data_IF_558845686480
#
_entry.id   IF_558845686480
#
_cell.length_a   1.000
_cell.length_b   1.000
_cell.length_c   1.000
_cell.angle_alpha   90.00
_cell.angle_beta   90.00
_cell.angle_gamma   90.00
#
_symmetry.space_group_name_H-M   'P 1'
#
loop_
_entity.id
_entity.type
_entity.pdbx_description
1 polymer ?
#
# COMPACT_ATOMS: atom_id res chain seq x y z
N UNK A 1 -22.05 -20.67 10.46
CA UNK A 1 -22.29 -19.37 12.03
C UNK A 1 -21.31 -18.46 11.70
N UNK A 2 -22.11 -17.46 11.60
CA UNK A 2 -21.69 -16.09 11.25
C UNK A 2 -21.28 -15.73 12.77
N UNK A 3 -20.21 -15.01 13.02
CA UNK A 3 -19.57 -14.32 14.40
C UNK A 3 -20.59 -13.26 14.69
N UNK A 4 -21.22 -13.24 16.05
CA UNK A 4 -21.41 -12.05 16.56
C UNK A 4 -20.64 -10.52 16.53
N UNK A 5 -20.21 -9.99 15.73
CA UNK A 5 -19.41 -8.99 15.17
C UNK A 5 -18.94 -7.99 16.63
N UNK A 6 -20.21 -7.67 16.67
CA UNK A 6 -20.58 -6.58 18.03
C UNK A 6 -19.29 -7.28 19.14
N UNK A 7 -19.72 -8.32 19.59
CA UNK A 7 -18.81 -8.73 20.68
C UNK A 7 -17.54 -9.18 20.01
N UNK A 8 -16.65 -8.56 19.07
CA UNK A 8 -15.50 -9.47 18.51
C UNK A 8 -14.75 -7.84 17.86
N UNK A 9 -15.51 -6.83 18.04
CA UNK A 9 -14.69 -5.74 17.25
C UNK A 9 -14.59 -4.61 18.20
N UNK A 10 -13.72 -4.18 18.44
CA UNK A 10 -14.15 -2.70 19.55
C UNK A 10 -13.01 -1.93 18.83
N UNK A 11 -13.77 -0.95 19.02
CA UNK A 11 -13.32 0.72 18.58
C UNK A 11 -12.37 1.19 19.64
N UNK A 12 -11.07 1.68 19.22
CA UNK A 12 -9.83 1.88 20.04
C UNK A 12 -9.29 2.73 19.87
N UNK A 13 -9.29 3.49 18.35
CA UNK A 13 -8.95 4.83 18.11
C UNK A 13 -9.59 5.43 17.30
N UNK A 14 -10.56 6.84 16.86
CA UNK A 14 -11.31 7.19 16.11
C UNK A 14 -10.53 8.84 15.70
N UNK A 15 -10.34 9.18 14.74
CA UNK A 15 -9.98 10.73 14.05
C UNK A 15 -10.80 10.71 12.88
N UNK A 16 -11.01 11.84 13.01
CA UNK A 16 -11.53 12.58 11.72
C UNK A 16 -10.62 13.39 11.29
N UNK A 17 -9.40 13.53 10.32
CA UNK A 17 -8.44 14.29 9.98
C UNK A 17 -8.79 15.27 8.78
N UNK A 18 -8.71 15.97 9.28
CA UNK A 18 -9.44 17.38 7.89
C UNK A 18 -8.54 17.63 6.56
N UNK A 19 -8.58 17.59 5.82
CA UNK A 19 -8.05 17.32 4.09
C UNK A 19 -6.74 18.69 4.51
N UNK A 20 -7.26 19.62 4.68
CA UNK A 20 -5.64 20.57 4.95
C UNK A 20 -4.84 20.17 5.96
N UNK A 21 -5.30 19.48 6.94
CA UNK A 21 -4.17 18.96 7.95
C UNK A 21 -3.19 17.35 7.53
N UNK A 22 -3.70 17.07 6.69
CA UNK A 22 -3.42 15.98 5.75
C UNK A 22 -2.36 16.35 4.89
N UNK A 23 -2.68 17.41 3.48
CA UNK A 23 -1.94 18.36 3.15
C UNK A 23 -0.86 18.82 3.27
N UNK A 24 -0.74 20.16 4.62
CA UNK A 24 -0.18 20.41 5.27
C UNK A 24 1.16 19.38 5.78
N UNK A 25 0.70 18.18 6.29
CA UNK A 25 2.07 17.49 6.90
C UNK A 25 2.16 16.20 5.81
N UNK A 26 1.62 16.41 4.42
CA UNK A 26 2.16 15.48 3.48
C UNK A 26 1.77 14.01 3.66
N UNK A 27 0.66 13.65 4.40
CA UNK A 27 0.62 12.15 5.37
C UNK A 27 0.11 11.21 4.06
N UNK A 28 -0.30 11.57 2.66
CA UNK A 28 -0.84 11.01 1.51
C UNK A 28 0.97 10.44 0.59
N UNK A 29 1.11 11.87 0.65
CA UNK A 29 2.65 11.33 -0.16
C UNK A 29 3.45 10.96 0.51
N UNK A 30 3.75 10.91 1.36
CA UNK A 30 4.83 9.82 3.02
C UNK A 30 4.50 8.57 2.86
N UNK A 31 2.61 8.35 2.96
CA UNK A 31 2.21 7.16 2.96
C UNK A 31 2.13 6.10 2.03
N UNK A 32 2.49 6.93 0.22
CA UNK A 32 2.74 6.21 -0.79
C UNK A 32 3.89 6.64 -1.66
N UNK A 33 4.82 6.87 -1.05
CA UNK A 33 6.67 7.73 -0.75
C UNK A 33 7.19 6.55 -2.11
N UNK A 34 6.96 5.44 -2.04
CA UNK A 34 7.98 4.82 -2.88
C UNK A 34 6.93 4.49 -3.68
N UNK A 35 5.61 4.32 -4.02
CA UNK A 35 4.59 4.17 -5.62
C UNK A 35 4.99 5.89 -5.90
N UNK A 36 4.79 6.78 -4.94
CA UNK A 36 5.33 8.25 -6.01
C UNK A 36 6.64 8.19 -6.38
N UNK A 37 7.63 7.55 -5.92
CA UNK A 37 9.13 7.42 -6.46
C UNK A 37 8.82 6.97 -7.86
N UNK A 38 8.18 6.08 -7.28
CA UNK A 38 8.11 5.22 -9.00
C UNK A 38 7.03 6.07 -10.17
N UNK A 39 5.77 6.77 -9.46
CA UNK A 39 5.45 7.26 -10.97
C UNK A 39 6.22 8.46 -10.94
N UNK A 40 6.81 8.86 -10.37
CA UNK A 40 8.10 10.35 -10.40
C UNK A 40 8.69 9.59 -11.72
N UNK A 41 10.09 8.51 -11.68
CA UNK A 41 10.94 8.86 -11.89
C UNK A 41 11.21 7.32 -12.73
N UNK A 42 9.79 6.63 -12.78
CA UNK A 42 9.45 5.49 -14.09
C UNK A 42 10.69 4.56 -13.86
N UNK A 43 11.19 3.71 -15.00
CA UNK A 43 12.37 2.85 -15.22
C UNK A 43 13.71 3.43 -14.50
N UNK A 44 13.91 4.41 -13.99
CA UNK A 44 15.25 5.00 -13.00
C UNK A 44 15.17 3.89 -12.10
N UNK A 45 13.83 3.72 -11.82
CA UNK A 45 14.15 3.05 -10.14
C UNK A 45 13.88 1.57 -10.08
N UNK A 46 13.88 0.81 -11.73
CA UNK A 46 13.79 -0.25 -11.39
C UNK A 46 15.24 -1.06 -11.20
N UNK A 47 15.03 -2.15 -10.46
CA UNK A 47 16.15 -3.19 -9.63
C UNK A 47 16.17 -3.87 -11.14
N UNK A 48 17.70 -4.51 -10.92
CA UNK A 48 17.79 -5.44 -12.05
C UNK A 48 16.69 -6.49 -12.14
N UNK A 49 16.63 -6.87 -11.05
CA UNK A 49 15.36 -8.19 -10.63
C UNK A 49 14.06 -7.69 -11.49
N UNK A 50 13.96 -6.42 -11.32
CA UNK A 50 12.54 -5.85 -11.72
C UNK A 50 12.55 -5.97 -13.21
N UNK A 51 13.53 -5.44 -13.98
CA UNK A 51 13.96 -5.18 -15.24
C UNK A 51 13.38 -6.74 -15.38
N UNK A 52 14.29 -7.47 -15.02
CA UNK A 52 14.16 -9.02 -16.08
C UNK A 52 12.28 -9.33 -15.53
N UNK A 53 11.93 -9.13 -14.54
CA UNK A 53 10.13 -9.57 -14.75
C UNK A 53 9.68 -9.01 -15.33
N UNK A 54 10.06 -7.41 -15.35
CA UNK A 54 9.14 -6.90 -16.40
C UNK A 54 9.04 -7.94 -17.60
N UNK A 55 10.35 -8.13 -18.44
CA UNK A 55 11.09 -8.34 -19.88
C UNK A 55 10.53 -9.81 -20.03
N UNK A 56 10.46 -10.72 -19.29
CA UNK A 56 10.13 -11.98 -18.91
C UNK A 56 8.14 -12.05 -18.80
N UNK A 57 7.73 -10.80 -18.45
CA UNK A 57 6.01 -11.00 -18.56
C UNK A 57 5.50 -10.47 -20.12
N UNK A 58 6.33 -9.37 -20.43
CA UNK A 58 5.30 -8.99 -21.22
C UNK A 58 6.25 -9.11 -22.37
N UNK A 59 7.06 -10.35 -22.64
CA UNK A 59 8.02 -10.65 -23.75
C UNK A 59 8.77 -9.71 -24.07
N UNK A 60 8.99 -8.27 -23.76
CA UNK A 60 10.11 -7.16 -24.01
C UNK A 60 11.16 -6.86 -23.82
N UNK A 61 12.10 -6.26 -24.04
CA UNK A 61 13.38 -5.75 -23.71
C UNK A 61 13.14 -4.20 -23.05
N UNK A 62 14.02 -4.92 -21.85
CA UNK A 62 13.41 -3.74 -20.42
C UNK A 62 14.34 -2.82 -21.61
N UNK A 63 15.13 -3.07 -21.80
CA UNK A 63 16.25 -1.22 -22.34
C UNK A 63 15.93 -0.97 -23.31
N UNK A 64 14.83 -1.57 -24.17
CA UNK A 64 14.23 -0.66 -25.57
C UNK A 64 12.99 -0.57 -25.18
N UNK A 65 12.14 -1.16 -24.09
CA UNK A 65 10.79 -0.27 -23.45
C UNK A 65 10.46 0.99 -22.56
N UNK A 66 9.74 1.68 -23.89
CA UNK A 66 9.26 2.84 -22.79
C UNK A 66 8.59 2.72 -21.85
N UNK A 67 9.38 2.52 -20.45
CA UNK A 67 9.09 2.40 -19.18
C UNK A 67 8.76 4.07 -18.69
N UNK A 68 7.40 4.36 -18.25
CA UNK A 68 7.36 6.15 -17.64
C UNK A 68 6.51 5.91 -16.42
N UNK A 69 6.70 6.68 -15.90
CA UNK A 69 6.13 7.14 -14.40
C UNK A 69 4.38 7.69 -15.10
N UNK A 70 3.67 7.72 -13.94
CA UNK A 70 2.45 8.24 -14.03
C UNK A 70 2.72 9.62 -14.30
N UNK A 71 3.32 10.45 -14.04
CA UNK A 71 3.74 11.69 -13.77
C UNK A 71 3.82 12.30 -15.66
N UNK A 72 4.92 11.50 -16.05
CA UNK A 72 4.80 11.39 -17.66
C UNK A 72 3.67 11.09 -18.45
N UNK A 73 3.15 9.96 -18.12
CA UNK A 73 2.33 9.50 -18.78
C UNK A 73 0.54 10.77 -19.35
N UNK A 74 0.63 11.26 -18.28
CA UNK A 74 -0.48 12.41 -17.88
C UNK A 74 -0.21 13.66 -19.23
N UNK A 75 1.25 13.50 -19.68
CA UNK A 75 1.56 14.79 -21.09
C UNK A 75 1.57 13.99 -22.17
N UNK A 76 2.56 12.92 -21.92
CA UNK A 76 2.51 12.10 -23.29
C UNK A 76 1.14 11.58 -24.28
N UNK A 77 0.25 10.88 -23.09
CA UNK A 77 -1.17 10.30 -23.68
C UNK A 77 -1.96 11.47 -23.71
N UNK A 78 -1.90 12.89 -22.99
CA UNK A 78 -2.41 14.05 -23.13
C UNK A 78 -3.92 13.80 -22.11
N UNK A 79 -3.83 12.96 -20.63
CA UNK A 79 -4.93 12.29 -20.09
C UNK A 79 -4.49 12.77 -18.85
N UNK A 80 -5.76 13.79 -18.07
CA UNK A 80 -5.78 14.01 -16.81
C UNK A 80 -5.55 12.93 -16.39
N UNK A 81 -5.64 12.93 -14.66
CA UNK A 81 -5.62 12.44 -13.85
C UNK A 81 -6.10 11.29 -13.18
N UNK A 82 -7.95 11.87 -13.74
CA UNK A 82 -8.64 10.82 -13.17
C UNK A 82 -8.70 9.84 -14.54
N UNK A 83 -8.50 10.26 -15.77
CA UNK A 83 -9.11 9.42 -16.85
C UNK A 83 -7.51 8.56 -17.40
N UNK A 84 -6.47 8.86 -16.80
CA UNK A 84 -5.07 7.99 -16.88
C UNK A 84 -5.86 6.69 -15.29
N UNK A 85 -6.12 7.12 -14.26
CA UNK A 85 -7.17 6.55 -13.64
C UNK A 85 -7.89 5.63 -13.78
N UNK A 86 -8.92 6.00 -14.68
CA UNK A 86 -9.93 5.02 -14.89
C UNK A 86 -9.87 4.43 -16.34
N UNK A 87 -8.30 4.47 -17.01
CA UNK A 87 -8.20 3.13 -17.98
C UNK A 87 -7.72 2.37 -17.80
N UNK A 88 -8.87 1.14 -18.52
CA UNK A 88 -9.13 0.04 -18.35
C UNK A 88 -7.81 -0.65 -19.23
N UNK A 89 -7.19 -2.09 -19.04
CA UNK A 89 -6.42 -2.26 -19.54
C UNK A 89 -6.22 -4.05 -19.19
N UNK A 90 -6.40 -5.04 -20.26
CA UNK A 90 -6.21 -6.27 -20.03
C UNK A 90 -5.24 -7.10 -19.33
N UNK A 91 -6.12 -8.38 -18.50
CA UNK A 91 -5.06 -8.64 -17.50
C UNK A 91 -3.73 -9.05 -18.05
N UNK A 92 -3.31 -9.13 -19.54
CA UNK A 92 -2.26 -9.58 -20.02
C UNK A 92 -1.03 -8.26 -20.29
N UNK A 93 -1.75 -7.27 -20.19
CA UNK A 93 -1.05 -5.38 -20.16
C UNK A 93 -1.31 -5.12 -18.85
N UNK A 94 -1.32 -6.12 -17.48
CA UNK A 94 -1.15 -5.30 -16.27
C UNK A 94 -0.67 -6.78 -15.43
N UNK A 95 1.22 -5.44 -15.02
CA UNK A 95 1.63 -6.13 -14.07
C UNK A 95 1.91 -5.41 -12.65
N UNK A 96 1.65 -6.16 -11.63
CA UNK A 96 1.68 -6.24 -10.30
C UNK A 96 3.44 -6.36 -9.80
N UNK A 97 4.06 -6.06 -9.51
CA UNK A 97 6.04 -6.30 -8.99
C UNK A 97 6.04 -5.41 -7.94
N UNK A 98 5.85 -5.84 -7.11
CA UNK A 98 7.24 -5.81 -5.72
C UNK A 98 6.37 -4.00 -5.18
N UNK A 99 5.03 -4.21 -5.27
CA UNK A 99 3.88 -3.48 -5.13
C UNK A 99 3.92 -2.04 -5.82
N UNK A 100 4.45 -2.13 -7.30
CA UNK A 100 3.90 -1.39 -8.41
C UNK A 100 3.31 -1.97 -8.96
N UNK A 101 2.26 -0.66 -9.81
CA UNK A 101 1.67 -1.35 -11.13
C UNK A 101 1.87 -0.93 -11.73
N UNK A 102 1.89 -1.47 -13.40
CA UNK A 102 2.24 -1.47 -14.41
C UNK A 102 1.77 -1.63 -15.45
N UNK A 103 1.05 -0.71 -15.92
CA UNK A 103 -0.16 -0.66 -17.15
C UNK A 103 0.58 -0.89 -18.62
N UNK A 104 0.55 -1.75 -19.81
CA UNK A 104 0.66 -1.13 -20.89
C UNK A 104 -0.48 -1.04 -21.72
N UNK A 105 -0.28 0.43 -22.45
CA UNK A 105 -0.85 1.85 -22.71
C UNK A 105 -0.30 2.06 -24.44
N UNK A 106 -0.88 1.23 -25.23
CA UNK A 106 -0.18 1.04 -26.69
C UNK A 106 1.33 1.21 -26.73
N UNK A 107 1.89 1.87 -26.69
CA UNK A 107 3.60 1.62 -26.77
C UNK A 107 4.27 1.32 -25.36
N UNK A 108 3.58 2.40 -24.57
CA UNK A 108 3.97 2.63 -23.03
C UNK A 108 3.64 1.53 -22.11
N UNK A 109 4.38 1.16 -21.32
CA UNK A 109 4.72 0.63 -19.89
C UNK A 109 4.26 2.22 -19.05
N UNK A 110 3.11 2.31 -18.21
CA UNK A 110 2.92 2.68 -17.41
C UNK A 110 3.10 2.30 -16.14
N UNK A 111 3.66 3.23 -14.85
CA UNK A 111 4.11 2.80 -13.65
C UNK A 111 3.29 3.37 -12.72
N UNK A 112 2.49 2.50 -11.53
CA UNK A 112 1.55 3.46 -10.83
C UNK A 112 0.76 4.94 -11.20
N UNK A 113 -0.27 4.15 -12.43
CA UNK A 113 -1.13 5.20 -13.26
C UNK A 113 -2.29 5.89 -12.22
N UNK A 114 -2.19 5.73 -10.93
CA UNK A 114 -3.28 5.71 -10.24
C UNK A 114 -2.88 6.51 -8.85
N UNK A 115 -1.85 7.23 -9.02
CA UNK A 115 -1.03 7.78 -7.76
C UNK A 115 -1.49 9.30 -8.27
N UNK A 116 -1.80 10.09 -9.24
CA UNK A 116 -1.54 11.31 -9.41
C UNK A 116 -3.20 11.68 -9.01
N UNK A 117 -4.12 10.36 -9.36
CA UNK A 117 -6.01 10.78 -9.10
C UNK A 117 -5.40 10.23 -7.49
N UNK A 118 -4.86 9.41 -6.83
CA UNK A 118 -4.81 9.29 -5.67
C UNK A 118 -4.72 10.66 -4.29
N UNK A 119 -3.34 11.17 -5.29
CA UNK A 119 -2.78 12.62 -4.72
C UNK A 119 -3.65 14.05 -4.79
N UNK A 120 -4.60 13.63 -6.13
CA UNK A 120 -5.60 14.87 -6.11
C UNK A 120 -6.77 14.94 -5.65
N UNK A 121 -7.19 13.35 -4.94
CA UNK A 121 -8.73 13.37 -4.33
C UNK A 121 -8.45 13.30 -3.09
N UNK A 122 -6.86 13.43 -2.55
CA UNK A 122 -6.94 13.64 -1.16
C UNK A 122 -6.17 14.83 -1.26
N UNK A 123 -6.95 16.17 -1.51
CA UNK A 123 -7.01 17.70 -1.23
C UNK A 123 -7.46 17.95 -0.37
N UNK A 124 -7.08 19.35 0.16
CA UNK A 124 -7.67 19.87 1.35
C UNK A 124 -9.08 19.96 1.24
N UNK A 125 -9.80 19.46 0.80
CA UNK A 125 -11.34 19.14 0.83
C UNK A 125 -11.77 17.93 0.93
N UNK A 126 -10.99 16.92 1.56
CA UNK A 126 -11.49 15.83 1.60
C UNK A 126 -10.78 15.14 2.89
N UNK A 127 -11.60 15.12 4.25
CA UNK A 127 -11.30 14.44 5.53
C UNK A 127 -11.42 13.10 5.19
N UNK A 128 -10.46 12.34 5.92
CA UNK A 128 -9.88 10.61 6.30
C UNK A 128 -10.59 10.47 7.70
N UNK A 129 -11.56 9.45 7.65
CA UNK A 129 -12.08 9.20 8.92
C UNK A 129 -10.96 8.03 8.98
N UNK A 130 -10.06 7.79 10.57
CA UNK A 130 -8.79 6.77 10.62
C UNK A 130 -9.60 5.73 11.73
N UNK A 131 -9.84 4.78 11.25
CA UNK A 131 -10.63 3.77 12.82
C UNK A 131 -9.40 2.79 13.19
N UNK A 132 -9.11 2.61 14.14
CA UNK A 132 -8.33 1.15 14.81
C UNK A 132 -9.30 0.36 15.85
N UNK A 133 -9.63 -0.90 14.88
CA UNK A 133 -10.15 -1.70 15.59
C UNK A 133 -9.27 -2.89 16.54
N UNK A 134 -9.88 -3.21 17.51
CA UNK A 134 -9.15 -4.27 18.58
C UNK A 134 -10.22 -5.58 18.07
N UNK A 135 -10.02 -6.48 17.76
CA UNK A 135 -10.77 -7.64 16.57
C UNK A 135 -10.12 -9.14 17.07
N UNK A 136 -10.43 -10.05 17.19
CA UNK A 136 -10.17 -11.57 16.63
C UNK A 136 -10.26 -11.33 15.15
N UNK A 137 -10.97 -11.33 14.61
CA UNK A 137 -10.96 -11.34 12.77
C UNK A 137 -9.58 -11.09 11.98
N UNK A 138 -9.27 -11.62 11.35
CA UNK A 138 -7.87 -11.27 10.69
C UNK A 138 -7.48 -11.84 9.15
N UNK A 139 -7.12 -11.43 8.42
CA UNK A 139 -7.05 -12.11 7.08
C UNK A 139 -8.16 -12.02 6.28
N UNK A 140 -8.65 -12.68 5.66
CA UNK A 140 -9.90 -12.70 4.96
C UNK A 140 -11.49 -12.68 5.79
N UNK A 141 -11.20 -13.00 7.40
CA UNK A 141 -12.49 -12.56 8.14
C UNK A 141 -12.69 -11.39 8.08
N UNK A 142 -11.93 -10.56 8.42
CA UNK A 142 -11.57 -9.36 8.38
C UNK A 142 -12.22 -8.29 7.03
N UNK A 143 -11.64 -9.14 6.20
CA UNK A 143 -12.07 -8.15 4.81
C UNK A 143 -13.89 -8.60 4.78
N UNK A 144 -14.16 -9.68 4.74
CA UNK A 144 -15.46 -10.01 4.76
C UNK A 144 -15.98 -9.17 5.91
N UNK A 145 -15.74 -8.70 6.98
CA UNK A 145 -16.08 -7.57 8.05
C UNK A 145 -16.50 -6.41 6.99
N UNK A 146 -15.60 -5.75 6.49
CA UNK A 146 -15.40 -4.78 5.70
C UNK A 146 -16.47 -4.46 4.44
N UNK A 147 -16.43 -5.42 3.76
CA UNK A 147 -17.47 -5.73 3.16
C UNK A 147 -18.75 -5.77 2.94
N UNK A 148 -19.19 -6.49 4.39
CA UNK A 148 -20.52 -6.28 5.28
C UNK A 148 -21.18 -4.74 5.32
N UNK A 149 -19.62 -3.92 6.51
CA UNK A 149 -19.36 -2.04 6.63
C UNK A 149 -20.19 -1.92 5.19
N UNK A 150 -19.50 -1.63 4.04
CA UNK A 150 -20.06 -1.35 2.97
C UNK A 150 -21.43 -1.64 2.62
N UNK A 151 -21.66 -3.16 2.63
CA UNK A 151 -22.98 -3.24 2.15
C UNK A 151 -24.21 -2.14 2.95
N UNK A 152 -23.85 -2.24 4.23
CA UNK A 152 -24.73 -1.43 5.12
C UNK A 152 -24.71 -0.14 4.81
N UNK A 153 -23.84 0.65 4.39
CA UNK A 153 -23.50 1.97 4.26
C UNK A 153 -24.04 1.64 3.12
N UNK A 154 -24.00 1.11 2.24
CA UNK A 154 -25.04 1.38 0.59
C UNK A 154 -26.44 1.51 1.04
N UNK A 155 -27.02 0.31 1.66
CA UNK A 155 -28.18 0.13 2.20
C UNK A 155 -28.93 1.50 2.93
N UNK A 156 -28.02 2.41 4.03
CA UNK A 156 -28.34 3.40 4.34
C UNK A 156 -27.87 4.44 3.85
N UNK A 157 -27.99 4.49 2.61
CA UNK A 157 -27.47 5.61 1.96
C UNK A 157 -26.57 6.50 2.42
N UNK A 158 -26.04 6.10 2.89
CA UNK A 158 -24.53 7.08 2.80
C UNK A 158 -23.44 7.08 1.93
N UNK A 159 -23.36 5.39 1.04
CA UNK A 159 -22.19 5.43 -0.03
C UNK A 159 -23.20 4.91 -1.52
N UNK A 160 -22.87 5.56 -2.48
CA UNK A 160 -23.53 5.09 -3.53
C UNK A 160 -23.52 3.81 -4.04
N UNK A 161 -24.31 3.61 -4.62
CA UNK A 161 -24.43 2.42 -4.95
C UNK A 161 -23.84 1.74 -6.08
N UNK A 162 -22.52 2.30 -6.77
CA UNK A 162 -21.68 1.81 -7.61
C UNK A 162 -20.30 2.46 -6.88
N UNK A 163 -20.47 2.15 -5.27
CA UNK A 163 -18.92 2.26 -4.91
C UNK A 163 -18.04 1.32 -4.81
N UNK A 164 -17.05 1.06 -5.14
CA UNK A 164 -16.32 0.24 -4.83
C UNK A 164 -15.95 0.04 -3.37
N UNK A 165 -16.32 -0.90 -2.76
CA UNK A 165 -15.21 -0.93 -1.30
C UNK A 165 -13.96 -0.44 -1.21
N UNK A 166 -12.97 -1.31 -2.08
CA UNK A 166 -11.62 -0.21 -2.31
C UNK A 166 -11.63 1.08 -3.06
N UNK A 167 -12.51 1.49 -3.02
CA UNK A 167 -12.47 3.02 -3.85
C UNK A 167 -13.19 4.11 -2.52
N UNK A 168 -13.87 3.43 -1.29
CA UNK A 168 -14.12 3.95 0.00
C UNK A 168 -13.12 3.56 0.93
N UNK A 169 -12.76 2.37 1.08
CA UNK A 169 -11.70 2.10 2.41
C UNK A 169 -10.72 1.32 2.21
N UNK A 170 -9.27 1.50 2.79
CA UNK A 170 -8.29 1.39 3.02
C UNK A 170 -7.78 0.78 4.17
N UNK A 171 -6.89 -0.56 4.43
CA UNK A 171 -7.20 -0.98 5.81
C UNK A 171 -6.02 -1.94 5.74
N UNK A 172 -5.19 -2.12 6.75
CA UNK A 172 -3.83 -2.87 6.54
C UNK A 172 -4.68 -4.27 6.39
N UNK A 173 -2.98 -4.90 5.12
CA UNK A 173 -3.48 -6.41 5.11
C UNK A 173 -2.08 -7.26 6.00
N UNK A 174 -1.19 -6.22 6.77
CA UNK A 174 -0.44 -7.42 7.26
C UNK A 174 -0.43 -6.50 8.39
N UNK A 175 1.36 -7.00 9.39
CA UNK A 175 1.76 -6.45 10.20
C UNK A 175 2.36 -4.64 10.05
N UNK A 176 3.20 -4.84 9.07
CA UNK A 176 3.94 -4.12 8.70
C UNK A 176 2.90 -3.03 7.81
N UNK A 177 2.19 -3.20 7.04
CA UNK A 177 1.10 -2.52 6.91
C UNK A 177 0.30 -1.52 8.12
N UNK A 178 0.74 -2.26 9.77
CA UNK A 178 -0.38 -1.52 10.79
C UNK A 178 0.65 -1.01 10.84
N UNK A 179 2.19 -1.08 10.81
CA UNK A 179 3.23 0.28 10.98
C UNK A 179 2.54 1.23 10.00
N UNK A 180 2.81 0.95 8.78
CA UNK A 180 2.88 2.26 7.56
C UNK A 180 1.82 2.72 8.10
N UNK A 181 0.10 2.36 7.93
CA UNK A 181 -0.70 2.97 8.28
C UNK A 181 -0.77 3.96 9.92
N UNK A 182 -0.26 3.18 10.68
CA UNK A 182 0.27 3.71 12.16
C UNK A 182 0.80 5.52 11.97
N UNK A 183 2.04 5.20 11.47
CA UNK A 183 3.10 6.36 10.93
C UNK A 183 1.91 7.14 9.93
N UNK A 184 1.48 7.15 8.88
CA UNK A 184 0.59 8.11 8.61
C UNK A 184 -0.63 8.77 8.88
N UNK A 185 -1.22 7.85 9.85
CA UNK A 185 -2.67 8.32 10.46
C UNK A 185 -3.06 8.40 11.89
N UNK A 186 -2.10 7.69 12.52
CA UNK A 186 -2.19 8.24 14.18
C UNK A 186 -1.83 9.83 14.77
N UNK A 187 -2.74 10.54 14.92
CA UNK A 187 -2.45 11.35 15.62
C UNK A 187 -3.46 11.89 16.63
N UNK A 188 -2.57 12.54 17.80
CA UNK A 188 -3.47 12.69 19.43
C UNK A 188 -3.97 14.20 19.04
N UNK A 189 -4.70 14.98 20.06
CA UNK A 189 -5.67 15.94 19.78
C UNK A 189 -5.22 17.39 19.26
N UNK A 190 -3.46 17.12 19.55
CA UNK A 190 -2.85 18.09 19.35
C UNK A 190 -2.01 18.26 17.95
N UNK A 191 -2.26 17.25 16.74
CA UNK A 191 -1.84 17.15 15.59
C UNK A 191 -0.70 16.66 15.66
N UNK A 192 -0.04 16.08 16.49
CA UNK A 192 1.30 14.98 16.67
C UNK A 192 1.19 13.30 16.86
N UNK A 193 2.14 13.13 15.99
CA UNK A 193 1.88 11.83 16.43
C UNK A 193 1.83 11.05 17.12
N UNK A 194 0.84 9.81 17.37
CA UNK A 194 0.74 8.79 18.54
C UNK A 194 1.81 7.61 18.57
N UNK A 195 3.09 7.36 19.73
CA UNK A 195 4.07 7.13 19.86
C UNK A 195 3.64 5.77 19.29
N UNK A 196 4.71 4.93 18.18
CA UNK A 196 4.50 3.58 17.56
C UNK A 196 4.35 2.57 18.36
N UNK A 197 4.47 2.78 19.78
CA UNK A 197 5.09 1.89 20.81
C UNK A 197 3.71 1.45 21.36
N UNK A 198 2.44 1.64 21.11
CA UNK A 198 1.62 1.73 21.12
C UNK A 198 0.18 0.47 20.26
N UNK A 199 1.51 0.12 18.97
CA UNK A 199 1.01 -1.04 17.98
C UNK A 199 1.74 -1.89 18.14
N UNK A 200 0.65 -2.51 18.54
CA UNK A 200 1.18 -3.89 19.09
C UNK A 200 2.47 -5.10 18.36
N UNK A 201 2.50 -4.84 17.12
CA UNK A 201 3.40 -5.57 16.15
C UNK A 201 4.51 -4.39 16.14
N UNK A 202 4.91 -3.03 16.54
CA UNK A 202 5.75 -2.34 16.78
C UNK A 202 6.77 -2.52 18.04
N UNK A 203 5.78 -3.03 18.93
CA UNK A 203 6.31 -3.22 20.14
C UNK A 203 6.88 -4.95 20.04
N UNK A 204 6.20 -5.77 19.34
CA UNK A 204 6.82 -7.16 19.49
C UNK A 204 7.62 -7.32 18.66
N UNK A 205 8.01 -6.32 17.55
CA UNK A 205 9.47 -6.41 16.70
C UNK A 205 10.52 -5.96 17.43
N UNK A 206 10.60 -4.95 18.89
CA UNK A 206 11.19 -4.69 19.54
C UNK A 206 11.58 -5.60 20.34
N UNK A 207 10.54 -6.34 21.00
CA UNK A 207 10.81 -7.65 21.93
C UNK A 207 11.50 -8.51 21.69
N UNK A 208 11.38 -8.58 20.37
CA UNK A 208 12.59 -9.79 19.25
C UNK A 208 13.63 -9.04 19.13
N UNK A 209 13.88 -7.69 19.00
CA UNK A 209 15.51 -7.12 19.45
C UNK A 209 15.87 -6.22 18.44
N UNK A 210 14.54 -5.73 17.55
CA UNK A 210 14.56 -4.63 16.73
C UNK A 210 14.96 -3.20 17.03
N UNK A 211 15.74 -2.49 16.26
CA UNK A 211 15.39 -1.41 16.70
C UNK A 211 15.05 -0.02 15.90
N UNK A 212 14.11 1.05 16.86
CA UNK A 212 13.18 1.77 15.92
C UNK A 212 13.83 2.36 14.29
N UNK A 213 15.22 2.14 14.66
CA UNK A 213 15.95 2.71 13.40
C UNK A 213 15.11 1.22 12.29
N UNK A 214 15.69 0.11 12.08
CA UNK A 214 15.75 -1.31 11.35
C UNK A 214 14.05 -1.36 11.03
N UNK A 215 13.17 -1.00 12.07
CA UNK A 215 11.82 -1.16 11.87
C UNK A 215 11.26 -0.15 10.52
N UNK A 216 12.13 1.08 11.17
CA UNK A 216 11.37 2.63 10.13
C UNK A 216 12.48 1.83 8.64
N UNK A 217 13.55 1.93 8.27
CA UNK A 217 14.13 1.20 6.96
C UNK A 217 12.88 -0.02 6.57
N UNK A 218 12.53 -1.02 7.31
CA UNK A 218 11.33 -1.71 6.64
C UNK A 218 10.51 -1.08 6.03
N UNK A 219 9.75 0.13 6.40
CA UNK A 219 8.71 0.80 5.76
C UNK A 219 9.33 1.54 5.08
N UNK A 220 10.53 2.50 4.99
CA UNK A 220 10.48 3.54 4.19
C UNK A 220 11.16 2.53 2.76
N UNK A 221 11.86 1.54 3.17
CA UNK A 221 13.16 0.68 2.30
C UNK A 221 12.27 -0.48 2.09
N UNK A 222 10.77 -0.92 1.58
CA UNK A 222 10.10 -1.96 1.70
C UNK A 222 10.70 -3.54 0.64
N UNK A 223 11.58 -3.22 0.00
CA UNK A 223 12.69 -4.06 -0.98
C UNK A 223 13.23 -4.84 -0.08
N UNK A 224 13.31 -6.39 -0.66
CA UNK A 224 13.91 -7.41 0.88
C UNK A 224 14.26 -8.22 -0.68
N UNK A 225 15.50 -8.86 0.00
CA UNK A 225 15.91 -9.94 -1.42
C UNK A 225 15.31 -11.03 -0.16
N UNK A 226 14.77 -12.22 -0.69
CA UNK A 226 15.09 -13.65 -0.16
C UNK A 226 15.66 -14.66 -1.01
N UNK A 227 16.01 -16.15 -0.50
CA UNK A 227 16.62 -17.29 -1.21
C UNK A 227 15.15 -18.01 -1.33
N UNK A 228 14.91 -18.43 -2.43
CA UNK A 228 14.08 -19.05 -2.94
C UNK A 228 14.02 -20.75 -2.60
N UNK A 229 13.73 -21.63 -2.95
CA UNK A 229 13.83 -23.26 -2.82
C UNK A 229 14.88 -23.42 -3.62
N UNK A 230 14.87 -22.76 -4.52
CA UNK A 230 16.21 -23.42 -5.15
C UNK A 230 17.49 -22.66 -5.29
N UNK A 231 17.64 -21.59 -4.24
CA UNK A 231 18.54 -20.99 -3.49
C UNK A 231 18.98 -19.46 -4.81
N UNK A 232 17.78 -19.53 -5.31
CA UNK A 232 18.46 -18.13 -6.44
C UNK A 232 17.54 -17.00 -5.39
N UNK A 233 17.94 -15.43 -5.35
CA UNK A 233 17.92 -14.63 -5.20
C UNK A 233 16.16 -14.03 -5.96
N UNK A 234 15.25 -13.46 -5.04
CA UNK A 234 14.26 -13.00 -5.39
C UNK A 234 13.92 -11.85 -4.61
N UNK A 235 13.37 -10.41 -5.24
CA UNK A 235 13.19 -9.24 -4.72
C UNK A 235 11.45 -9.35 -4.19
N UNK A 236 10.83 -8.49 -3.36
CA UNK A 236 10.05 -9.12 -2.46
C UNK A 236 9.29 -7.62 -1.38
N UNK A 237 8.52 -6.72 -1.93
CA UNK A 237 7.95 -5.51 -0.82
C UNK A 237 7.79 -6.48 0.06
N UNK A 238 8.30 -6.16 1.23
CA UNK A 238 7.86 -6.80 3.18
C UNK A 238 6.59 -6.50 3.15
N UNK A 239 5.56 -5.68 2.49
CA UNK A 239 3.86 -5.55 2.69
C UNK A 239 3.49 -6.22 2.03
N UNK A 240 3.70 -7.03 1.08
CA UNK A 240 3.46 -8.59 0.11
C UNK A 240 3.65 -9.77 0.64
N UNK A 241 4.97 -9.79 1.22
CA UNK A 241 5.59 -11.19 1.73
C UNK A 241 4.62 -11.10 3.11
N UNK A 242 4.57 -10.13 3.71
CA UNK A 242 4.25 -10.02 5.20
C UNK A 242 2.40 -10.50 4.94
N UNK A 243 1.16 -10.14 4.03
CA UNK A 243 0.21 -10.02 3.77
C UNK A 243 -0.31 -11.32 4.36
N UNK A 244 -1.79 -11.01 5.03
CA UNK A 244 -2.08 -12.14 6.36
C UNK A 244 -1.41 -13.06 7.02
N UNK A 245 -0.21 -12.38 7.00
CA UNK A 245 0.52 -13.25 8.02
C UNK A 245 0.16 -13.12 9.17
N UNK A 246 0.49 -13.92 10.43
CA UNK A 246 0.74 -13.48 12.11
C UNK A 246 2.07 -12.82 12.36
N UNK A 247 2.12 -12.03 13.49
CA UNK A 247 3.18 -11.70 13.80
C UNK A 247 4.64 -12.39 13.81
N UNK A 248 4.38 -13.95 14.56
CA UNK A 248 5.80 -14.79 14.44
C UNK A 248 6.05 -15.59 12.47
N UNK A 249 4.91 -15.37 12.49
CA UNK A 249 5.30 -15.59 10.85
C UNK A 249 6.20 -14.76 9.95
N UNK A 250 5.30 -13.43 10.29
CA UNK A 250 6.26 -11.79 9.81
C UNK A 250 7.52 -11.91 9.93
N UNK A 251 7.24 -12.09 11.17
CA UNK A 251 9.10 -12.19 12.02
C UNK A 251 9.81 -13.06 11.61
N UNK A 252 9.34 -14.44 11.13
CA UNK A 252 10.45 -15.47 10.56
C UNK A 252 10.60 -14.85 8.64
N UNK A 253 10.28 -14.38 8.25
CA UNK A 253 10.11 -13.81 6.88
C UNK A 253 10.95 -13.02 7.37
N UNK A 254 11.14 -11.81 8.05
CA UNK A 254 12.40 -10.76 8.11
C UNK A 254 13.86 -11.30 8.18
N UNK A 255 13.70 -12.65 9.41
CA UNK A 255 14.96 -13.19 9.68
C UNK A 255 15.36 -14.07 8.14
N UNK A 256 14.53 -14.33 7.66
CA UNK A 256 15.35 -14.80 6.17
C UNK A 256 15.57 -14.06 4.94
N UNK A 257 15.50 -12.59 5.34
CA UNK A 257 15.72 -11.79 4.60
C UNK A 257 16.88 -11.93 4.28
N UNK A 258 17.89 -11.68 2.92
CA UNK A 258 19.27 -11.83 2.93
C UNK A 258 20.01 -10.65 2.98
N UNK A 259 18.92 -9.43 1.97
CA UNK A 259 19.40 -7.95 1.75
C UNK A 259 18.42 -7.35 2.01
N UNK A 260 18.87 -5.51 2.04
CA UNK A 260 17.30 -4.94 1.99
C UNK A 260 17.93 -4.02 0.65
N UNK A 261 16.94 -3.62 -0.70
CA UNK A 261 17.30 -2.82 -1.61
C UNK A 261 16.88 -1.37 -1.43
N UNK A 262 18.14 -0.48 -1.34
CA UNK A 262 17.83 0.64 -1.10
C UNK A 262 17.37 1.54 -3.12
N UNK A 263 15.97 2.24 -2.76
CA UNK A 263 15.44 2.79 -3.84
C UNK A 263 15.62 4.35 -3.55
#
# INVERSE_FOLDING_TARGET
KVPNWQDNINLVYLANLPGDFLNENGVIEEHYLTRVKFAKFGKSLFTPFMGRIFSNYYSVNFEDSEIIGAYKALSVLGLNEEELFNLWVSMDDMLVLNGQTIKRIGKYYVVNSDIPSILNKNSSKTDIAVMIFRTVFWGNDFYDVILKMTDVLIEEGILDSHSQFSHVFHYSKGPFEQILDAIGFLYDQTGKHLPLKNIRFYNFLMGKGLSPLEISHFITQPLLQFKNREGHIEEKSIFQVTKDLSYEESWKIIRSATAQVLL
#
